data_IF_563108129991
#
_entry.id   IF_563108129991
#
_cell.length_a   1.000
_cell.length_b   1.000
_cell.length_c   1.000
_cell.angle_alpha   90.00
_cell.angle_beta   90.00
_cell.angle_gamma   90.00
#
_symmetry.space_group_name_H-M   'P 1'
#
loop_
_entity.id
_entity.type
_entity.pdbx_description
1 polymer ?
#
# COMPACT_ATOMS: atom_id res chain seq x y z
N UNK A 1 -24.00 9.74 2.09
CA UNK A 1 -22.89 9.23 2.58
C UNK A 1 -21.76 9.58 2.36
N UNK A 2 -21.23 10.07 4.02
CA UNK A 2 -19.45 10.16 3.81
C UNK A 2 -18.64 9.26 3.62
N UNK A 3 -17.63 9.48 3.13
CA UNK A 3 -16.73 8.70 3.66
C UNK A 3 -15.90 8.57 4.70
N UNK A 4 -16.29 9.49 5.53
CA UNK A 4 -15.14 9.88 6.36
C UNK A 4 -15.23 9.14 7.59
N UNK A 5 -14.12 8.79 8.50
CA UNK A 5 -13.91 7.59 9.17
C UNK A 5 -14.38 8.57 10.56
N UNK A 6 -14.52 7.88 11.65
CA UNK A 6 -14.82 8.21 12.56
C UNK A 6 -13.54 8.61 13.34
N UNK A 7 -13.53 8.99 14.82
CA UNK A 7 -11.62 9.59 15.74
C UNK A 7 -11.30 7.77 15.94
N UNK A 8 -12.28 7.34 16.33
CA UNK A 8 -12.07 6.24 16.74
C UNK A 8 -11.35 4.73 15.56
N UNK A 9 -12.27 5.08 13.98
CA UNK A 9 -11.63 4.45 13.21
C UNK A 9 -9.93 4.71 12.90
N UNK A 10 -9.99 5.96 12.76
CA UNK A 10 -8.62 6.76 12.33
C UNK A 10 -7.86 6.30 13.60
N UNK A 11 -7.68 6.32 14.63
CA UNK A 11 -7.30 5.57 15.92
C UNK A 11 -6.17 4.37 15.96
N UNK A 12 -7.73 3.63 15.05
CA UNK A 12 -7.46 2.04 14.80
C UNK A 12 -6.71 1.90 13.68
N UNK A 13 -6.74 2.53 12.61
CA UNK A 13 -5.85 2.44 11.14
C UNK A 13 -4.28 3.32 12.09
N UNK A 14 -4.43 3.99 12.26
CA UNK A 14 -2.97 4.11 13.14
C UNK A 14 -1.83 3.61 13.85
N UNK A 15 -2.90 2.74 14.67
CA UNK A 15 -2.07 1.97 15.78
C UNK A 15 -1.50 0.45 14.70
N UNK A 16 -2.88 0.35 13.61
CA UNK A 16 -2.75 -0.97 13.20
C UNK A 16 -1.07 -1.08 11.79
N UNK A 17 -1.31 0.53 11.40
CA UNK A 17 -0.59 0.93 9.99
C UNK A 17 0.65 1.66 10.29
N UNK A 18 1.43 1.25 11.44
CA UNK A 18 2.66 2.30 11.59
C UNK A 18 3.50 2.17 11.03
N UNK A 19 4.38 3.78 10.86
CA UNK A 19 5.70 3.71 9.89
C UNK A 19 6.44 2.29 9.86
N UNK A 20 6.68 1.94 8.71
CA UNK A 20 7.55 0.44 8.84
C UNK A 20 6.74 -0.57 8.16
N UNK A 21 5.43 -0.46 8.30
CA UNK A 21 4.70 -1.65 8.25
C UNK A 21 4.56 -1.47 6.47
N UNK A 22 4.83 -2.97 5.97
CA UNK A 22 4.99 -3.30 4.87
C UNK A 22 3.51 -3.72 4.27
N UNK A 23 3.25 -3.12 3.07
CA UNK A 23 1.81 -3.60 2.33
C UNK A 23 2.17 -4.08 0.67
N UNK A 24 1.29 -4.95 0.51
CA UNK A 24 1.28 -4.92 -1.04
C UNK A 24 -0.28 -4.76 -1.44
N UNK A 25 -0.12 -4.34 -2.06
CA UNK A 25 -1.49 -4.15 -2.90
C UNK A 25 -2.14 -5.37 -4.09
N UNK A 26 -2.96 -5.43 -3.84
CA UNK A 26 -4.02 -7.07 -4.41
C UNK A 26 -4.94 -6.52 -5.44
N UNK A 27 -5.28 -5.30 -5.65
CA UNK A 27 -5.59 -4.83 -6.95
C UNK A 27 -4.98 -3.36 -7.57
N UNK A 28 -5.42 -3.38 -9.12
CA UNK A 28 -4.60 -2.27 -9.77
C UNK A 28 -5.36 -0.78 -8.95
N UNK A 29 -4.38 0.29 -8.63
CA UNK A 29 -5.11 1.64 -8.14
C UNK A 29 -5.01 2.21 -9.47
N UNK A 30 -6.35 2.61 -10.38
CA UNK A 30 -6.75 2.64 -10.96
C UNK A 30 -6.43 4.33 -11.20
N UNK A 31 -5.86 4.19 -12.63
CA UNK A 31 -5.57 5.64 -13.13
C UNK A 31 -4.03 6.09 -12.41
N UNK A 32 -3.55 5.33 -11.64
CA UNK A 32 -2.22 5.65 -10.80
C UNK A 32 -0.85 5.05 -11.35
N UNK A 33 -1.42 3.95 -12.25
CA UNK A 33 0.06 3.06 -12.27
C UNK A 33 0.56 2.23 -11.31
N UNK A 34 -0.18 2.07 -10.27
CA UNK A 34 0.51 1.36 -9.22
C UNK A 34 -0.57 0.02 -9.35
N UNK A 35 0.14 -0.89 -9.56
CA UNK A 35 -0.54 -2.24 -9.98
C UNK A 35 -0.49 -3.20 -8.92
N UNK A 36 -1.38 -4.49 -8.89
CA UNK A 36 -1.62 -5.42 -7.80
C UNK A 36 -0.26 -6.06 -8.19
N UNK A 37 0.36 -6.22 -6.90
CA UNK A 37 1.68 -7.13 -6.08
C UNK A 37 2.29 -6.17 -6.21
N UNK A 38 2.07 -5.02 -6.12
CA UNK A 38 3.42 -3.66 -5.86
C UNK A 38 3.54 -3.75 -4.30
N UNK A 39 4.57 -3.19 -3.83
CA UNK A 39 4.93 -3.58 -2.34
C UNK A 39 5.08 -1.65 -1.95
N UNK A 40 4.83 -1.69 -0.96
CA UNK A 40 5.41 -0.21 -0.65
C UNK A 40 5.64 -0.44 1.02
N UNK A 41 6.01 0.71 1.61
CA UNK A 41 6.20 1.03 2.88
C UNK A 41 5.58 2.23 3.74
N UNK A 42 4.44 1.77 5.12
CA UNK A 42 3.97 2.67 5.42
C UNK A 42 4.37 3.72 5.66
N UNK A 43 4.17 5.23 5.40
CA UNK A 43 4.94 6.72 6.06
C UNK A 43 4.22 7.09 7.28
N UNK A 44 2.78 7.03 7.41
CA UNK A 44 2.50 7.54 8.14
C UNK A 44 0.76 7.24 7.99
N UNK A 45 -0.53 7.55 8.82
CA UNK A 45 -1.52 7.79 8.22
C UNK A 45 -2.17 9.34 8.59
N UNK A 46 -2.82 10.04 8.14
CA UNK A 46 -3.11 11.40 8.19
C UNK A 46 -4.55 11.44 8.94
N UNK A 47 -5.51 12.57 8.92
CA UNK A 47 -6.14 12.63 10.04
C UNK A 47 -7.41 12.43 9.50
N UNK A 48 -7.32 12.02 7.84
CA UNK A 48 -8.60 11.48 7.70
C UNK A 48 -8.61 10.27 7.05
N UNK A 49 -7.55 9.32 7.98
CA UNK A 49 -7.62 7.75 8.23
C UNK A 49 -6.77 7.04 6.57
N UNK A 50 -6.04 8.13 5.80
CA UNK A 50 -5.30 7.75 4.36
C UNK A 50 -4.10 7.61 5.09
N UNK A 51 -3.50 6.29 4.33
CA UNK A 51 -2.21 5.44 4.61
C UNK A 51 -1.08 5.88 3.34
N UNK A 52 -0.31 7.00 4.16
CA UNK A 52 0.52 7.29 3.72
C UNK A 52 1.92 6.20 3.66
N UNK A 53 2.05 6.00 1.94
CA UNK A 53 2.73 5.12 1.56
C UNK A 53 3.78 5.76 0.85
N UNK A 54 4.99 4.76 0.79
CA UNK A 54 5.86 5.22 -0.44
C UNK A 54 6.41 3.87 -1.00
N UNK A 55 6.02 3.44 -2.33
CA UNK A 55 5.49 2.81 -3.02
C UNK A 55 7.37 1.95 -3.40
N UNK A 56 7.41 0.58 -3.46
CA UNK A 56 8.95 0.23 -3.81
C UNK A 56 8.99 0.57 -5.54
N UNK A 57 8.24 1.20 -6.28
CA UNK A 57 8.36 1.63 -7.79
C UNK A 57 8.25 2.98 -7.34
N UNK A 58 8.89 3.94 -6.36
CA UNK A 58 9.48 5.24 -6.21
C UNK A 58 8.35 5.93 -5.81
N UNK A 59 6.86 5.83 -6.08
CA UNK A 59 5.89 6.28 -6.24
C UNK A 59 5.08 7.11 -4.63
N UNK A 60 4.47 7.46 -3.83
CA UNK A 60 4.15 7.94 -2.52
C UNK A 60 2.77 8.26 -2.59
N UNK A 61 1.67 7.55 -3.19
CA UNK A 61 0.09 7.42 -3.40
C UNK A 61 -0.17 6.95 -2.19
N UNK A 62 -0.58 7.52 -1.37
CA UNK A 62 -1.54 6.81 -0.26
C UNK A 62 -2.94 5.68 -0.59
N UNK A 63 -3.18 4.76 0.17
CA UNK A 63 -4.20 4.00 0.04
C UNK A 63 -5.08 4.47 1.19
N UNK A 64 -6.35 4.25 0.58
CA UNK A 64 -7.82 4.05 1.53
C UNK A 64 -8.27 3.15 2.26
N UNK A 65 -8.16 3.04 3.04
CA UNK A 65 -8.95 1.75 3.59
C UNK A 65 -10.23 1.10 3.23
N UNK A 66 -10.37 0.44 2.13
CA UNK A 66 -12.24 0.50 2.33
C UNK A 66 -12.49 0.67 0.84
N UNK A 67 -11.49 1.38 0.11
CA UNK A 67 -11.38 1.32 -0.93
C UNK A 67 -10.30 0.85 -2.01
N UNK A 68 -9.23 0.91 -1.33
CA UNK A 68 -8.15 0.23 -2.03
C UNK A 68 -8.04 -1.31 -1.24
N UNK A 69 -7.56 -1.83 -2.55
CA UNK A 69 -7.71 -3.64 -1.70
C UNK A 69 -5.80 -3.92 -1.36
N UNK A 70 -5.90 -4.12 0.00
CA UNK A 70 -4.27 -4.48 -0.10
C UNK A 70 -4.49 -5.28 1.17
N UNK A 71 -2.96 -6.05 1.32
CA UNK A 71 -2.47 -6.49 3.01
C UNK A 71 -1.56 -6.31 3.01
N UNK A 72 -1.08 -6.83 5.09
CA UNK A 72 -0.45 -6.03 5.34
C UNK A 72 0.60 -7.80 5.10
N UNK A 73 2.39 -7.44 4.95
CA UNK A 73 3.38 -8.42 4.74
C UNK A 73 4.04 -8.30 5.65
N UNK A 74 4.63 -9.39 6.13
CA UNK A 74 5.77 -9.89 6.56
C UNK A 74 7.33 -10.05 6.42
N UNK A 75 8.48 -9.60 6.85
CA UNK A 75 9.71 -9.90 6.44
C UNK A 75 9.94 -11.19 5.72
N UNK A 76 9.15 -12.37 6.73
CA UNK A 76 9.17 -13.35 6.18
C UNK A 76 8.28 -13.79 4.93
N UNK A 77 7.62 -13.18 4.72
CA UNK A 77 6.56 -13.27 3.68
C UNK A 77 7.25 -13.18 2.13
N UNK A 78 8.00 -11.37 2.81
CA UNK A 78 8.82 -10.99 1.69
C UNK A 78 9.85 -11.82 0.95
N UNK A 79 10.54 -12.51 1.94
CA UNK A 79 11.77 -13.17 1.60
C UNK A 79 10.93 -14.72 0.82
N UNK A 80 9.82 -15.17 1.45
CA UNK A 80 9.49 -16.72 0.51
C UNK A 80 8.82 -16.15 -0.57
N UNK A 81 8.21 -15.11 -0.80
CA UNK A 81 7.65 -14.78 -1.82
C UNK A 81 7.96 -13.24 -2.66
N UNK A 82 9.28 -13.21 -3.22
CA UNK A 82 9.62 -11.90 -3.95
C UNK A 82 8.69 -11.29 -4.64
N UNK A 83 8.56 -9.89 -4.83
CA UNK A 83 7.94 -9.27 -5.76
C UNK A 83 7.69 -9.46 -7.06
N UNK A 84 6.81 -9.86 -7.48
CA UNK A 84 6.66 -10.53 -8.88
C UNK A 84 6.74 -9.35 -10.16
N UNK A 85 6.89 -8.39 -10.23
CA UNK A 85 6.83 -7.57 -11.29
C UNK A 85 7.48 -7.56 -11.58
N UNK A 86 7.75 -7.21 -12.12
CA UNK A 86 8.50 -7.16 -12.76
C UNK A 86 8.91 -6.15 -13.23
N UNK A 87 9.29 -6.23 -13.34
CA UNK A 87 9.61 -6.04 -14.00
C UNK A 87 9.83 -5.11 -15.22
N UNK A 88 9.44 -5.05 -14.95
CA UNK A 88 9.67 -4.19 -16.11
C UNK A 88 10.47 -4.70 -17.19
N UNK A 89 10.11 -4.74 -17.46
CA UNK A 89 10.31 -4.82 -17.90
C UNK A 89 11.23 -4.84 -18.56
N UNK A 90 11.01 -4.96 -18.84
CA UNK A 90 11.57 -4.78 -19.63
C UNK A 90 11.92 -5.05 -19.69
N UNK A 91 12.12 -5.12 -19.79
CA UNK A 91 11.91 -5.19 -20.78
C UNK A 91 12.45 -5.45 -21.12
N UNK A 92 12.61 -5.61 -20.89
CA UNK A 92 12.27 -6.02 -21.25
C UNK A 92 12.58 -6.50 -21.91
N UNK A 93 12.87 -6.02 -22.22
CA UNK A 93 12.63 -6.28 -22.80
C UNK A 93 12.97 -6.98 -23.89
N UNK A 94 13.29 -6.70 -23.71
CA UNK A 94 13.60 -6.60 -24.45
C UNK A 94 13.47 -6.93 -24.99
#
# INVERSE_FOLDING_TARGET
MSREMSKQQIEYIKAKYKPGTRIELTQDMVGENIRAGTRGTVTGVDDIGSIMMHWDNGRSLSVIPGVDSFYTITPEYEKANPAKQTKPRDHDAR
#
